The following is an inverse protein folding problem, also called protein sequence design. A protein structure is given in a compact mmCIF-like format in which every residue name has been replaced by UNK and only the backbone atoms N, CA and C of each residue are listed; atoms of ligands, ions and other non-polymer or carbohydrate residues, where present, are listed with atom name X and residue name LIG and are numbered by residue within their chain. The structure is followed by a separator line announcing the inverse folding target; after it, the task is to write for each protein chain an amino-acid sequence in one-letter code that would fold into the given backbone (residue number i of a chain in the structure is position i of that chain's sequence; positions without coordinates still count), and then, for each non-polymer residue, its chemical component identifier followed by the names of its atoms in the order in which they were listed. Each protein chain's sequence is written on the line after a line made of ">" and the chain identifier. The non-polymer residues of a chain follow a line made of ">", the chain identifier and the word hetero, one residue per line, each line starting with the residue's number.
data_IF_791408927448
#
_entry.id   IF_791408927448
#
_cell.length_a   1.000
_cell.length_b   1.000
_cell.length_c   1.000
_cell.angle_alpha   90.00
_cell.angle_beta   90.00
_cell.angle_gamma   90.00
#
_symmetry.space_group_name_H-M   'P 1'
#
loop_
_entity.id
_entity.type
_entity.pdbx_description
1 polymer ?
#
# COMPACT_ATOMS: atom_id res chain seq x y z
N UNK A 1 34.54 16.35 10.22
CA UNK A 1 35.28 16.04 8.60
C UNK A 1 34.64 14.63 8.26
N UNK A 2 36.15 13.70 8.93
CA UNK A 2 36.03 11.67 8.67
C UNK A 2 34.82 11.10 8.80
N UNK A 3 33.50 11.44 9.00
CA UNK A 3 31.98 10.83 9.10
C UNK A 3 31.38 11.62 7.88
N UNK A 4 31.73 12.57 7.42
CA UNK A 4 31.21 13.10 6.38
C UNK A 4 31.13 12.68 4.72
N UNK A 5 32.63 12.31 4.53
CA UNK A 5 33.85 11.90 3.59
C UNK A 5 32.71 10.05 3.49
N UNK A 6 32.65 9.61 4.89
CA UNK A 6 32.43 8.11 4.75
C UNK A 6 30.89 7.84 4.52
N UNK A 7 29.69 8.77 4.85
CA UNK A 7 28.43 8.55 4.08
C UNK A 7 28.28 8.70 2.94
N UNK A 8 29.09 9.60 2.21
CA UNK A 8 28.93 9.76 0.59
C UNK A 8 29.45 8.48 -0.19
N UNK A 9 30.86 8.12 0.43
CA UNK A 9 31.43 6.78 -0.30
C UNK A 9 30.64 5.74 -0.34
N UNK A 10 30.19 5.61 0.80
CA UNK A 10 28.87 4.62 0.99
C UNK A 10 27.91 4.19 0.14
N UNK A 11 26.92 5.50 0.12
CA UNK A 11 25.56 5.91 -0.30
C UNK A 11 26.11 5.52 -2.09
N UNK A 12 27.17 6.54 -2.53
CA UNK A 12 27.28 6.66 -4.07
C UNK A 12 27.74 4.65 -4.51
N UNK A 13 28.71 3.98 -3.89
CA UNK A 13 29.17 2.62 -4.01
C UNK A 13 27.43 1.27 -4.30
N UNK A 14 26.79 1.84 -2.80
CA UNK A 14 25.09 0.88 -3.10
C UNK A 14 24.69 1.41 -4.47
N UNK A 15 24.97 2.78 -4.57
CA UNK A 15 23.55 3.30 -5.86
C UNK A 15 24.22 2.84 -6.92
N UNK A 16 25.55 2.61 -7.33
CA UNK A 16 26.19 2.04 -8.19
C UNK A 16 25.66 0.25 -8.63
N UNK A 17 26.75 0.17 -7.21
CA UNK A 17 25.56 -1.67 -7.35
C UNK A 17 24.54 -1.82 -7.77
N UNK A 18 23.62 -1.37 -6.32
CA UNK A 18 22.03 -1.14 -7.37
C UNK A 18 21.76 -1.21 -8.82
N UNK A 19 22.50 -0.17 -9.34
CA UNK A 19 21.77 0.24 -10.88
C UNK A 19 22.74 -1.03 -12.23
N UNK A 20 23.81 -1.38 -11.46
CA UNK A 20 24.42 -2.73 -11.97
C UNK A 20 24.09 -4.50 -11.96
N UNK A 21 23.13 -3.97 -11.11
CA UNK A 21 22.81 -5.64 -10.47
C UNK A 21 21.25 -5.67 -10.58
N UNK A 22 20.57 -3.79 -11.23
CA UNK A 22 19.44 -4.54 -12.01
C UNK A 22 19.22 -5.00 -12.77
N UNK A 23 20.11 -5.33 -13.63
CA UNK A 23 19.87 -5.67 -15.11
C UNK A 23 20.12 -7.60 -14.85
N UNK A 24 20.00 -7.58 -14.08
CA UNK A 24 20.30 -9.45 -13.51
C UNK A 24 18.97 -10.11 -12.18
N UNK A 25 18.05 -9.25 -12.92
CA UNK A 25 16.45 -9.68 -12.06
C UNK A 25 16.40 -10.73 -13.17
N UNK A 26 15.75 -12.02 -12.74
CA UNK A 26 14.77 -13.12 -13.65
C UNK A 26 13.66 -12.95 -13.28
N UNK A 27 12.92 -13.08 -14.54
CA UNK A 27 11.59 -13.18 -14.39
C UNK A 27 11.15 -14.24 -13.53
N UNK A 28 10.40 -14.24 -12.01
CA UNK A 28 9.89 -15.15 -11.85
C UNK A 28 8.56 -16.47 -12.15
N UNK A 29 8.18 -15.83 -13.49
CA UNK A 29 6.67 -16.52 -13.75
C UNK A 29 7.81 -17.69 -15.30
N UNK A 30 8.62 -16.32 -16.21
CA UNK A 30 9.00 -17.26 -17.27
C UNK A 30 11.00 -17.40 -17.07
N UNK A 31 11.56 -17.54 -15.73
CA UNK A 31 12.86 -17.38 -16.11
C UNK A 31 13.85 -16.71 -16.80
N UNK A 32 13.19 -15.85 -17.58
CA UNK A 32 14.19 -15.37 -18.67
C UNK A 32 14.25 -14.01 -18.00
N UNK A 33 15.52 -13.07 -18.82
CA UNK A 33 16.20 -11.77 -18.34
C UNK A 33 14.99 -10.72 -18.47
N UNK A 34 14.52 -9.32 -18.09
CA UNK A 34 13.50 -9.06 -17.69
C UNK A 34 13.53 -8.28 -19.25
N UNK A 35 14.62 -8.07 -19.63
CA UNK A 35 14.68 -7.59 -21.30
C UNK A 35 13.57 -8.10 -22.43
N UNK A 36 13.20 -9.78 -21.95
CA UNK A 36 12.43 -10.29 -22.58
C UNK A 36 11.17 -10.57 -21.82
N UNK A 37 11.42 -10.44 -20.85
CA UNK A 37 9.49 -10.33 -20.11
C UNK A 37 8.68 -10.13 -20.40
N UNK A 38 8.70 -8.77 -21.06
CA UNK A 38 7.42 -8.16 -21.82
C UNK A 38 6.78 -9.01 -22.81
N UNK A 39 7.73 -9.43 -23.79
CA UNK A 39 7.20 -10.46 -24.82
C UNK A 39 6.83 -11.82 -24.68
N UNK A 40 7.60 -12.36 -23.53
CA UNK A 40 6.91 -13.59 -23.13
C UNK A 40 5.76 -13.30 -22.06
N UNK A 41 5.41 -12.08 -21.49
CA UNK A 41 4.08 -11.79 -20.50
C UNK A 41 3.29 -11.90 -21.99
N UNK A 42 3.27 -11.17 -22.75
CA UNK A 42 2.35 -10.92 -23.97
C UNK A 42 1.66 -12.33 -24.66
N UNK A 43 2.97 -13.52 -24.42
CA UNK A 43 2.23 -14.71 -25.45
C UNK A 43 1.75 -15.60 -23.96
N UNK A 44 2.02 -15.23 -23.14
CA UNK A 44 1.24 -16.22 -21.81
C UNK A 44 0.06 -15.79 -21.75
N UNK A 45 -0.26 -14.62 -21.67
CA UNK A 45 -1.52 -13.89 -21.44
C UNK A 45 -1.97 -13.89 -19.85
N UNK A 46 -2.35 -12.82 -19.31
CA UNK A 46 -3.29 -13.10 -18.12
C UNK A 46 -4.75 -13.48 -18.60
N UNK A 47 -4.67 -14.25 -17.53
CA UNK A 47 -6.35 -14.58 -17.70
C UNK A 47 -7.28 -12.93 -17.87
N UNK A 48 -8.28 -13.23 -18.32
CA UNK A 48 -8.76 -11.92 -18.88
C UNK A 48 -9.62 -11.42 -17.55
N UNK A 49 -9.68 -12.14 -16.10
CA UNK A 49 -9.84 -11.53 -14.82
C UNK A 49 -8.87 -10.70 -14.30
N UNK A 50 -7.47 -10.97 -14.76
CA UNK A 50 -6.17 -10.60 -14.14
C UNK A 50 -6.15 -9.14 -14.76
N UNK A 51 -6.51 -9.00 -16.32
CA UNK A 51 -6.03 -8.56 -17.13
C UNK A 51 -6.93 -7.18 -16.70
N UNK A 52 -8.84 -7.73 -16.22
CA UNK A 52 -9.37 -5.85 -15.69
C UNK A 52 -9.27 -5.91 -14.35
N UNK A 53 -8.33 -6.56 -13.34
CA UNK A 53 -7.79 -5.56 -12.31
C UNK A 53 -6.96 -5.28 -12.61
N UNK A 54 -5.86 -5.44 -13.22
CA UNK A 54 -4.80 -4.94 -13.45
C UNK A 54 -4.67 -4.15 -14.21
N UNK A 55 -5.16 -3.80 -15.48
CA UNK A 55 -5.83 -2.82 -16.54
C UNK A 55 -6.00 -1.33 -15.73
N UNK A 56 -7.03 -1.40 -14.53
CA UNK A 56 -7.44 -0.37 -13.97
C UNK A 56 -6.68 0.35 -13.34
N UNK A 57 -6.01 1.50 -14.06
CA UNK A 57 -5.18 2.47 -13.25
C UNK A 57 -5.11 3.05 -11.87
N UNK A 58 -4.20 2.57 -11.33
CA UNK A 58 -4.56 3.43 -9.82
C UNK A 58 -4.24 4.47 -9.56
N UNK A 59 -5.24 4.61 -9.10
CA UNK A 59 -5.40 6.57 -8.84
C UNK A 59 -3.55 6.68 -8.09
N UNK A 60 -3.48 8.05 -8.67
CA UNK A 60 -2.32 8.59 -8.53
C UNK A 60 -1.95 8.98 -6.98
N UNK A 61 -1.21 8.45 -5.99
CA UNK A 61 -1.43 8.27 -4.27
C UNK A 61 -1.03 9.86 -4.03
N UNK A 62 -1.34 10.13 -2.77
CA UNK A 62 -1.08 11.18 -2.64
C UNK A 62 0.65 11.46 -1.81
N UNK A 63 1.47 12.70 -1.87
CA UNK A 63 2.39 12.68 -1.77
C UNK A 63 2.62 11.90 -0.29
N UNK A 64 3.60 11.37 0.24
CA UNK A 64 3.72 10.91 1.74
C UNK A 64 4.26 11.78 2.72
N UNK A 65 4.01 13.22 2.38
CA UNK A 65 4.96 14.33 2.73
C UNK A 65 6.65 14.01 3.43
N UNK A 66 7.45 13.45 2.61
CA UNK A 66 9.16 13.07 2.96
C UNK A 66 9.40 14.32 3.29
N UNK A 67 9.23 15.15 2.54
CA UNK A 67 10.25 16.54 2.54
C UNK A 67 10.14 17.33 3.46
N UNK A 68 8.68 17.33 3.98
CA UNK A 68 8.35 18.26 4.98
C UNK A 68 8.99 17.43 6.64
N UNK A 69 8.86 16.10 6.70
CA UNK A 69 9.25 15.28 7.60
C UNK A 69 10.29 15.56 7.96
N UNK A 70 11.41 15.40 6.36
CA UNK A 70 13.02 15.46 7.21
C UNK A 70 13.35 17.06 7.19
N UNK A 71 12.80 17.81 6.99
CA UNK A 71 12.36 19.36 7.31
C UNK A 71 12.52 19.80 8.89
N UNK A 72 11.55 18.80 9.16
CA UNK A 72 10.91 19.23 10.52
C UNK A 72 11.74 18.11 11.29
N UNK A 73 12.20 17.12 11.12
CA UNK A 73 13.42 16.27 11.89
C UNK A 73 14.44 17.53 11.61
N UNK A 74 15.05 17.97 10.74
CA UNK A 74 16.18 18.57 10.60
C UNK A 74 15.96 19.42 11.86
N UNK A 75 15.09 20.52 11.54
CA UNK A 75 14.51 21.69 13.09
C UNK A 75 14.17 21.11 13.97
N UNK A 76 13.99 20.16 14.24
CA UNK A 76 13.82 20.07 15.94
C UNK A 76 15.24 19.52 16.32
N UNK A 77 16.44 18.75 15.75
CA UNK A 77 17.98 18.49 15.72
C UNK A 77 18.29 19.45 16.03
N UNK A 78 18.22 20.40 15.03
CA UNK A 78 18.57 21.48 15.46
C UNK A 78 18.68 22.49 16.32
N UNK A 79 17.08 22.62 16.97
CA UNK A 79 16.35 23.44 18.26
C UNK A 79 16.96 22.62 19.43
N UNK A 80 17.02 21.19 19.27
CA UNK A 80 18.07 20.75 20.86
C UNK A 80 19.65 20.99 20.56
N UNK A 81 20.48 21.18 19.63
CA UNK A 81 21.63 21.49 19.64
C UNK A 81 21.48 23.04 20.20
N UNK A 82 20.76 23.88 19.83
CA UNK A 82 20.76 25.40 20.35
C UNK A 82 20.45 25.13 21.88
N UNK A 83 19.45 24.39 22.32
CA UNK A 83 18.89 24.01 23.87
C UNK A 83 20.10 23.72 24.74
N UNK A 84 20.87 22.90 24.05
CA UNK A 84 21.49 22.08 24.86
C UNK A 84 23.01 22.85 24.72
N UNK A 85 23.12 24.19 24.06
CA UNK A 85 24.44 25.34 23.75
C UNK A 85 23.91 26.17 24.99
N UNK A 86 23.07 26.69 24.62
CA UNK A 86 22.26 27.74 26.05
C UNK A 86 22.73 27.44 27.02
N UNK A 87 22.11 26.16 27.36
CA UNK A 87 22.42 25.65 29.03
C UNK A 87 23.88 25.54 29.60
N UNK A 88 24.71 25.28 28.54
CA UNK A 88 26.11 25.23 28.92
C UNK A 88 26.79 26.31 29.08
N UNK A 89 26.35 28.01 28.37
CA UNK A 89 26.94 29.13 28.39
C UNK A 89 26.04 30.26 28.97
N UNK A 90 25.16 29.39 29.93
CA UNK A 90 24.23 30.75 31.15
C UNK A 90 23.07 31.59 29.76
N UNK A 91 22.93 30.93 28.24
CA UNK A 91 22.66 32.33 27.50
C UNK A 91 21.14 31.79 27.26
N UNK A 92 20.07 32.38 28.85
CA UNK A 92 18.59 32.13 28.24
C UNK A 92 17.64 32.52 26.72
N UNK A 93 18.71 33.59 25.93
CA UNK A 93 18.19 33.69 24.50
C UNK A 93 18.05 32.58 23.49
N UNK A 94 19.40 31.87 23.86
CA UNK A 94 20.17 30.56 22.88
C UNK A 94 18.38 29.73 23.17
N UNK A 95 18.25 29.14 24.50
CA UNK A 95 17.52 28.50 24.77
C UNK A 95 16.14 28.58 24.36
N UNK A 96 15.82 29.63 24.68
CA UNK A 96 14.21 30.20 24.22
C UNK A 96 14.30 30.25 22.99
N UNK A 97 15.34 30.65 21.95
CA UNK A 97 14.87 30.22 20.21
C UNK A 97 15.14 29.25 20.07
N UNK A 98 16.09 27.81 20.44
CA UNK A 98 15.95 26.74 20.53
C UNK A 98 14.14 26.30 20.40
N UNK A 99 13.67 26.68 21.52
CA UNK A 99 12.35 26.01 21.95
C UNK A 99 11.46 26.60 21.05
N UNK A 100 11.25 27.73 20.72
CA UNK A 100 10.72 28.04 19.20
C UNK A 100 10.43 27.44 18.22
N UNK A 101 12.09 27.23 17.54
CA UNK A 101 12.24 26.54 16.70
C UNK A 101 11.40 24.89 16.80
N UNK A 102 12.14 24.60 17.70
CA UNK A 102 12.01 23.10 17.81
C UNK A 102 10.18 22.90 17.97
N UNK A 103 9.45 23.69 18.49
CA UNK A 103 7.81 23.87 18.08
C UNK A 103 7.47 23.58 16.95
N UNK A 104 8.19 24.50 16.05
CA UNK A 104 7.72 24.73 15.01
C UNK A 104 8.38 23.36 13.96
N UNK A 105 9.45 22.80 14.08
CA UNK A 105 10.07 21.57 13.65
C UNK A 105 9.10 20.78 13.99
N UNK A 106 8.66 19.87 15.33
CA UNK A 106 7.58 19.42 15.32
C UNK A 106 5.98 19.54 14.77
N UNK A 107 5.50 20.44 14.70
CA UNK A 107 4.08 20.92 13.56
C UNK A 107 4.27 20.29 12.30
N UNK A 108 5.79 20.88 11.68
CA UNK A 108 5.79 20.40 10.39
C UNK A 108 6.35 18.89 10.22
N UNK A 109 6.90 18.26 11.35
CA UNK A 109 6.78 16.47 11.14
C UNK A 109 5.41 16.29 11.15
N UNK A 110 4.55 16.50 12.04
CA UNK A 110 2.94 15.65 12.71
C UNK A 110 2.58 15.70 11.49
N UNK A 111 2.96 17.10 10.05
CA UNK A 111 1.94 18.05 9.16
C UNK A 111 2.55 16.68 8.47
N UNK A 112 3.57 16.62 8.30
CA UNK A 112 4.50 15.45 7.13
C UNK A 112 4.04 14.06 7.88
N UNK A 113 3.49 13.11 9.01
CA UNK A 113 3.39 12.33 9.25
C UNK A 113 1.74 12.21 8.33
N UNK A 114 0.81 12.90 8.80
CA UNK A 114 -0.45 13.22 8.48
C UNK A 114 -0.62 12.55 6.66
N UNK A 115 0.54 13.20 5.99
CA UNK A 115 0.24 12.64 4.75
C UNK A 115 0.85 11.24 4.18
N UNK A 116 1.68 10.84 5.14
CA UNK A 116 1.81 9.00 5.29
C UNK A 116 0.64 8.34 5.59
N UNK A 117 -0.20 9.04 6.69
CA UNK A 117 -1.35 7.91 7.21
C UNK A 117 -2.09 8.17 5.84
N UNK A 118 -2.60 9.08 5.18
CA UNK A 118 -3.41 9.45 4.11
C UNK A 118 -2.87 8.65 3.22
N UNK A 119 -1.44 8.56 2.66
CA UNK A 119 -1.25 7.56 1.59
C UNK A 119 -1.55 6.35 1.97
N UNK A 120 -1.38 5.72 3.63
CA UNK A 120 -1.90 4.27 3.54
C UNK A 120 -3.21 4.20 3.33
N UNK A 121 -3.86 4.77 3.75
CA UNK A 121 -5.56 4.71 3.63
C UNK A 121 -5.45 4.93 1.89
N UNK A 122 -5.02 5.80 1.24
CA UNK A 122 -5.80 5.47 0.26
C UNK A 122 -4.64 4.21 -0.41
N UNK A 123 -3.99 3.61 -0.31
CA UNK A 123 -3.69 2.12 -0.54
C UNK A 123 -4.53 1.06 0.25
N UNK A 124 -4.63 0.90 1.31
CA UNK A 124 -6.02 0.12 1.84
C UNK A 124 -7.30 0.35 1.00
N UNK A 125 -8.17 1.17 0.64
CA UNK A 125 -8.81 1.85 -0.03
C UNK A 125 -8.93 1.57 -1.52
N UNK A 126 -7.74 1.62 -2.16
CA UNK A 126 -7.53 0.89 -3.16
C UNK A 126 -7.44 -0.65 -3.41
N UNK A 127 -7.45 -1.41 -2.24
CA UNK A 127 -7.29 -2.86 -2.18
C UNK A 127 -8.28 -3.44 -1.91
N UNK A 128 -9.47 -2.71 -1.18
CA UNK A 128 -10.55 -3.20 -0.70
C UNK A 128 -11.42 -3.03 -1.78
N UNK A 129 -11.30 -2.43 -2.72
CA UNK A 129 -12.10 -1.59 -3.96
C UNK A 129 -11.52 -2.70 -5.27
N UNK A 130 -10.23 -3.06 -5.20
CA UNK A 130 -10.00 -4.74 -6.50
C UNK A 130 -10.66 -5.77 -5.46
N UNK A 131 -10.23 -5.94 -3.98
CA UNK A 131 -11.28 -7.42 -3.56
C UNK A 131 -12.30 -7.01 -3.49
N UNK A 132 -13.11 -6.30 -3.50
CA UNK A 132 -14.92 -6.11 -4.06
C UNK A 132 -15.37 -6.21 -5.42
N UNK A 133 -14.51 -6.20 -6.48
CA UNK A 133 -14.16 -6.17 -7.97
C UNK A 133 -13.92 -8.27 -7.62
N UNK A 134 -13.05 -8.47 -7.13
CA UNK A 134 -12.79 -10.00 -7.48
C UNK A 134 -13.95 -10.76 -6.50
N UNK A 135 -14.58 -10.18 -6.04
CA UNK A 135 -15.57 -10.95 -4.75
C UNK A 135 -16.75 -10.85 -5.96
N UNK A 136 -17.04 -9.57 -6.79
CA UNK A 136 -18.04 -9.46 -7.77
C UNK A 136 -17.91 -10.69 -9.24
N UNK A 137 -16.50 -11.22 -9.12
CA UNK A 137 -16.37 -12.24 -10.50
C UNK A 137 -16.39 -13.27 -9.79
N UNK A 138 -16.34 -13.68 -8.17
CA UNK A 138 -16.93 -15.50 -7.75
C UNK A 138 -17.64 -14.93 -6.89
N UNK A 139 -18.78 -14.96 -7.69
CA UNK A 139 -20.34 -14.65 -6.82
C UNK A 139 -20.77 -14.32 -5.77
N UNK A 140 -19.47 -13.52 -4.74
CA UNK A 140 -20.02 -12.73 -3.77
C UNK A 140 -18.72 -13.89 -2.53
N UNK A 141 -18.72 -14.65 -2.90
CA UNK A 141 -17.04 -15.74 -2.07
C UNK A 141 -16.08 -15.65 -2.26
N UNK A 142 -15.16 -15.55 -1.17
CA UNK A 142 -13.93 -15.59 -1.78
C UNK A 142 -13.12 -16.50 -0.39
N UNK A 143 -11.87 -17.16 -1.01
CA UNK A 143 -10.99 -17.56 0.00
C UNK A 143 -9.79 -16.55 0.13
N UNK A 144 -8.78 -16.62 1.55
CA UNK A 144 -7.71 -16.30 1.15
C UNK A 144 -6.53 -16.35 0.44
N UNK A 145 -6.75 -17.68 -0.09
CA UNK A 145 -5.86 -18.35 -1.14
C UNK A 145 -6.33 -17.39 -2.05
N UNK A 146 -7.80 -17.57 -3.01
CA UNK A 146 -7.72 -17.50 -3.66
C UNK A 146 -7.44 -15.21 -3.99
N UNK A 147 -7.88 -14.87 -2.64
CA UNK A 147 -7.04 -12.95 -2.77
C UNK A 147 -5.44 -13.12 -2.61
N UNK A 148 -4.85 -14.11 -1.85
CA UNK A 148 -3.84 -14.34 -1.79
C UNK A 148 -2.60 -14.37 -3.49
N UNK A 149 -3.62 -15.73 -4.82
CA UNK A 149 -3.02 -15.92 -5.75
C UNK A 149 -3.51 -14.60 -6.50
N UNK A 150 -4.25 -14.31 -6.42
CA UNK A 150 -4.82 -13.41 -7.91
C UNK A 150 -4.34 -12.11 -7.34
N UNK A 151 -4.28 -11.42 -6.33
CA UNK A 151 -3.58 -10.02 -6.21
C UNK A 151 -2.32 -10.26 -5.63
N UNK A 152 -1.53 -11.61 -5.74
CA UNK A 152 0.17 -11.47 -5.25
C UNK A 152 0.29 -11.15 -4.25
N UNK A 153 -0.41 -11.42 -3.21
CA UNK A 153 0.15 -10.91 -1.92
C UNK A 153 0.31 -12.19 -0.88
N UNK A 154 0.68 -11.81 -0.19
CA UNK A 154 1.21 -13.07 1.33
C UNK A 154 0.30 -13.15 1.69
N UNK A 155 -0.11 -14.49 2.13
CA UNK A 155 -1.27 -15.46 2.32
C UNK A 155 -1.46 -14.25 3.95
N UNK A 156 -0.48 -14.46 5.29
CA UNK A 156 -0.83 -13.60 6.15
C UNK A 156 -1.26 -11.63 5.49
N UNK A 157 -1.21 -11.19 4.48
CA UNK A 157 -1.49 -10.17 4.81
C UNK A 157 -2.83 -10.19 3.97
N UNK A 158 -3.40 -11.01 2.97
CA UNK A 158 -4.77 -11.45 2.24
C UNK A 158 -5.58 -11.45 3.78
N UNK A 159 -5.28 -12.56 4.59
CA UNK A 159 -5.98 -12.93 5.81
C UNK A 159 -6.48 -11.53 6.50
N UNK A 160 -5.12 -10.87 7.08
CA UNK A 160 -5.24 -9.37 7.60
C UNK A 160 -6.80 -8.73 6.86
N UNK A 161 -6.34 -8.65 5.45
CA UNK A 161 -6.93 -7.37 5.00
C UNK A 161 -8.61 -8.08 5.30
N UNK A 162 -8.69 -9.52 4.53
CA UNK A 162 -10.16 -9.97 4.38
C UNK A 162 -10.98 -10.17 6.10
N UNK A 163 -9.61 -9.90 7.04
CA UNK A 163 -10.45 -10.00 8.35
C UNK A 163 -10.64 -8.58 9.20
N UNK A 164 -10.16 -7.79 8.27
CA UNK A 164 -10.17 -6.16 8.53
C UNK A 164 -11.29 -5.66 7.89
N UNK A 165 -11.99 -6.24 6.81
CA UNK A 165 -13.00 -5.89 6.47
C UNK A 165 -14.16 -6.85 6.70
N UNK A 166 -14.10 -7.93 7.46
CA UNK A 166 -15.08 -8.51 8.34
C UNK A 166 -16.14 -7.37 9.42
N UNK A 167 -17.24 -6.94 9.06
CA UNK A 167 -17.57 -6.27 10.14
C UNK A 167 -18.92 -6.60 10.25
N UNK A 168 -19.26 -8.00 10.16
CA UNK A 168 -19.92 -8.94 10.48
C UNK A 168 -21.52 -8.68 9.70
N UNK A 169 -21.94 -7.61 8.83
CA UNK A 169 -23.12 -7.68 8.36
C UNK A 169 -22.75 -7.26 6.77
N UNK A 170 -21.59 -6.66 5.94
CA UNK A 170 -21.64 -6.38 4.91
C UNK A 170 -20.49 -7.69 4.07
N UNK A 171 -19.65 -7.99 4.96
CA UNK A 171 -18.67 -9.19 4.91
C UNK A 171 -18.87 -9.87 6.47
N UNK A 172 -18.87 -11.47 5.94
CA UNK A 172 -18.88 -12.35 6.93
C UNK A 172 -18.22 -13.23 6.69
N UNK A 173 -17.45 -13.93 7.97
CA UNK A 173 -16.54 -14.95 7.63
C UNK A 173 -17.28 -16.39 8.37
N UNK A 174 -17.77 -17.55 6.79
CA UNK A 174 -18.29 -18.59 7.54
C UNK A 174 -17.39 -19.84 7.33
N UNK A 175 -17.41 -20.86 8.10
CA UNK A 175 -16.41 -21.73 7.95
C UNK A 175 -17.52 -23.21 7.18
N UNK A 176 -17.01 -23.68 6.36
CA UNK A 176 -18.02 -24.55 5.24
C UNK A 176 -18.08 -26.10 6.09
N UNK A 177 -19.06 -26.89 5.44
CA UNK A 177 -18.74 -28.25 6.09
C UNK A 177 -17.01 -28.89 6.34
N UNK A 178 -16.62 -28.59 5.12
CA UNK A 178 -15.37 -29.34 4.85
C UNK A 178 -14.25 -28.72 5.60
N UNK A 179 -14.58 -27.48 6.24
CA UNK A 179 -13.33 -27.04 7.16
C UNK A 179 -12.98 -25.54 6.46
N UNK A 180 -13.31 -25.29 5.53
CA UNK A 180 -12.66 -24.13 4.59
C UNK A 180 -13.22 -22.73 5.20
N UNK A 181 -12.70 -21.66 5.46
CA UNK A 181 -13.10 -20.67 5.13
C UNK A 181 -13.17 -19.88 4.48
N UNK A 182 -14.44 -19.40 4.11
CA UNK A 182 -14.84 -18.17 3.30
C UNK A 182 -15.35 -17.07 3.82
N UNK A 183 -15.18 -15.68 3.06
CA UNK A 183 -15.42 -14.73 3.25
C UNK A 183 -17.14 -14.71 2.39
N UNK A 184 -18.00 -14.37 2.56
CA UNK A 184 -19.24 -14.10 1.58
C UNK A 184 -19.24 -12.79 1.63
N UNK A 185 -20.00 -11.88 0.91
CA UNK A 185 -20.17 -10.64 0.10
C UNK A 185 -21.71 -10.79 0.32
N UNK A 186 -22.71 -11.16 1.14
CA UNK A 186 -23.89 -10.95 0.55
C UNK A 186 -24.43 -10.07 -0.08
N UNK A 187 -24.41 -9.18 -0.13
CA UNK A 187 -24.89 -7.50 -1.14
C UNK A 187 -24.62 -8.11 -2.73
N UNK A 188 -23.28 -9.00 -3.24
CA UNK A 188 -22.94 -9.84 -4.02
C UNK A 188 -23.32 -10.94 -4.84
N UNK A 189 -23.73 -11.59 -3.85
CA UNK A 189 -24.47 -12.80 -3.90
C UNK A 189 -26.29 -12.62 -4.47
N UNK A 190 -26.47 -11.89 -3.35
CA UNK A 190 -28.35 -11.38 -3.85
C UNK A 190 -28.10 -10.65 -5.36
N UNK A 191 -27.48 -9.68 -5.53
CA UNK A 191 -27.42 -9.02 -6.87
C UNK A 191 -27.54 -9.91 -8.12
N UNK A 192 -26.65 -10.94 -7.60
CA UNK A 192 -26.57 -12.08 -8.92
C UNK A 192 -27.65 -12.82 -9.02
N UNK A 193 -28.77 -13.18 -7.86
CA UNK A 193 -29.53 -14.02 -7.64
C UNK A 193 -30.72 -13.07 -8.43
N UNK A 194 -30.59 -11.99 -8.27
CA UNK A 194 -32.11 -10.87 -8.89
C UNK A 194 -32.10 -10.67 -10.43
N UNK A 195 -30.56 -10.59 -10.74
CA UNK A 195 -30.11 -10.41 -11.70
C UNK A 195 -30.44 -11.73 -13.14
N UNK A 196 -30.79 -12.59 -12.87
CA UNK A 196 -31.06 -13.81 -13.48
C UNK A 196 -32.44 -14.17 -13.69
N UNK A 197 -33.69 -13.45 -13.04
CA UNK A 197 -35.03 -14.19 -12.61
C UNK A 197 -36.02 -12.72 -13.41
N UNK A 198 -36.77 -13.13 -14.42
CA UNK A 198 -37.98 -12.21 -14.14
C UNK A 198 -37.17 -10.95 -15.54
N UNK A 199 -37.67 -11.59 -16.82
CA UNK A 199 -38.52 -10.85 -17.94
C UNK A 199 -39.25 -11.17 -18.04
N UNK A 200 -40.21 -10.21 -17.95
CA UNK A 200 -42.14 -10.59 -17.59
C UNK A 200 -42.02 -10.37 -18.81
N UNK A 201 -43.19 -12.07 -19.08
CA UNK A 201 -43.82 -12.30 -20.28
C UNK A 201 -44.86 -11.02 -20.20
N UNK A 202 -45.04 -10.47 -21.88
CA UNK A 202 -46.36 -9.58 -21.41
C UNK A 202 -47.75 -10.59 -22.03
N UNK A 203 -48.53 -10.48 -21.04
CA UNK A 203 -49.67 -11.15 -20.68
C UNK A 203 -50.68 -10.61 -21.48
N UNK A 204 -50.77 -11.50 -22.91
CA UNK A 204 -51.77 -10.96 -23.48
C UNK A 204 -53.06 -11.45 -23.29
N UNK A 205 -54.19 -10.90 -22.26
CA UNK A 205 -55.42 -10.62 -22.02
C UNK A 205 -55.86 -9.52 -23.82
#
# INVERSE_FOLDING_TARGET
>A
MLVVVSVLTYGFGGLIYWAARRKHLICPRCGLGWEHASRALAVTGPEPERMMIEAEPDEPLPGAGLKRRILGTGMVLFASFMVLQGFVEWELGLAAFGSVLGAGGSGMFYWGWQGLQERRNAIMNGLERKILKLAGMRDGRLTVTEVAADMNLPLATADKILTSMDDGFRIRSEISKEGVLYYEFPELVYRNQIGSGDEPTPRTD
#
